data_IF_741081817603
#
_entry.id   IF_741081817603
#
_cell.length_a   1.000
_cell.length_b   1.000
_cell.length_c   1.000
_cell.angle_alpha   90.00
_cell.angle_beta   90.00
_cell.angle_gamma   90.00
#
_symmetry.space_group_name_H-M   'P 1'
#
loop_
_entity.id
_entity.type
_entity.pdbx_description
1 polymer ?
#
# COMPACT_ATOMS: atom_id res chain seq x y z
N UNK A 1 41.23 -51.23 21.31
CA UNK A 1 41.31 -50.24 20.73
C UNK A 1 40.71 -49.14 20.49
N UNK A 2 40.87 -47.83 20.76
CA UNK A 2 39.96 -46.81 20.00
C UNK A 2 38.47 -46.42 20.39
N UNK A 3 38.40 -45.15 21.78
CA UNK A 3 38.40 -44.08 21.57
C UNK A 3 36.67 -43.60 20.90
N UNK A 4 36.00 -42.48 21.65
CA UNK A 4 35.02 -41.58 21.69
C UNK A 4 33.98 -41.60 20.96
N UNK A 5 32.82 -41.06 21.11
CA UNK A 5 32.43 -40.18 21.94
C UNK A 5 30.94 -40.41 22.64
N UNK A 6 30.23 -40.00 23.58
CA UNK A 6 29.63 -38.58 23.89
C UNK A 6 28.18 -38.51 23.36
N UNK A 7 26.78 -38.10 24.05
CA UNK A 7 26.91 -37.94 25.49
C UNK A 7 25.47 -37.42 25.18
N UNK A 8 24.14 -37.49 26.11
CA UNK A 8 22.97 -36.91 26.44
C UNK A 8 22.09 -36.82 25.31
N UNK A 9 21.05 -37.46 25.43
CA UNK A 9 19.82 -36.63 25.79
C UNK A 9 18.62 -37.60 25.54
N UNK A 10 18.20 -38.72 26.74
CA UNK A 10 17.27 -39.83 26.65
C UNK A 10 16.81 -39.59 28.46
N UNK A 11 16.04 -38.55 28.74
CA UNK A 11 15.08 -38.89 30.10
C UNK A 11 14.79 -37.00 29.76
N UNK A 12 13.44 -36.80 29.25
CA UNK A 12 12.48 -36.15 29.66
C UNK A 12 11.33 -36.20 28.40
N UNK A 13 11.38 -37.59 28.63
CA UNK A 13 9.62 -38.18 28.11
C UNK A 13 8.74 -38.19 29.21
N UNK A 14 8.04 -37.06 29.37
CA UNK A 14 6.82 -37.25 30.26
C UNK A 14 6.07 -36.00 30.57
N UNK A 15 5.01 -35.14 29.85
CA UNK A 15 4.54 -33.82 30.37
C UNK A 15 4.71 -32.92 30.06
N UNK A 16 4.50 -32.51 28.94
CA UNK A 16 4.48 -31.10 28.29
C UNK A 16 3.84 -31.43 27.23
N UNK A 17 2.31 -31.12 27.34
CA UNK A 17 1.05 -30.51 27.15
C UNK A 17 1.33 -29.53 26.65
N UNK A 18 1.77 -29.35 25.36
CA UNK A 18 1.77 -28.59 24.60
C UNK A 18 0.15 -27.94 24.53
N UNK A 19 -0.13 -26.60 25.86
CA UNK A 19 -0.56 -25.97 25.44
C UNK A 19 -0.53 -25.22 24.16
N UNK A 20 -1.28 -25.30 23.06
CA UNK A 20 -1.52 -24.74 21.98
C UNK A 20 -1.98 -23.04 22.67
N UNK A 21 -1.14 -21.99 22.96
CA UNK A 21 -2.06 -21.04 23.27
C UNK A 21 -2.20 -20.69 22.13
N UNK A 22 -3.43 -20.93 21.53
CA UNK A 22 -4.25 -20.15 20.70
C UNK A 22 -3.32 -19.06 20.89
N UNK A 23 -2.95 -17.95 19.52
CA UNK A 23 -2.31 -17.08 18.95
C UNK A 23 -3.66 -16.55 18.87
N UNK A 24 -4.20 -15.25 19.74
CA UNK A 24 -5.37 -14.75 19.58
C UNK A 24 -5.52 -14.55 18.39
N UNK A 25 -6.58 -15.53 17.76
CA UNK A 25 -7.37 -15.04 15.61
C UNK A 25 -7.14 -13.25 15.62
N UNK A 26 -6.53 -13.58 14.78
CA UNK A 26 -5.88 -12.08 14.00
C UNK A 26 -7.64 -11.20 14.09
N UNK A 27 -8.61 -12.03 14.13
CA UNK A 27 -9.87 -11.64 14.42
C UNK A 27 -9.93 -10.53 15.47
N UNK A 28 -9.70 -11.47 16.64
CA UNK A 28 -9.72 -10.79 18.02
C UNK A 28 -8.79 -9.21 18.25
N UNK A 29 -8.05 -9.15 17.11
CA UNK A 29 -7.08 -8.07 17.07
C UNK A 29 -7.79 -6.86 16.21
N UNK A 30 -9.48 -7.10 16.01
CA UNK A 30 -10.10 -6.19 15.17
C UNK A 30 -10.28 -5.02 16.69
N UNK A 31 -9.84 -4.39 16.97
CA UNK A 31 -10.18 -2.89 18.36
C UNK A 31 -11.42 -2.58 17.44
N UNK A 32 -12.38 -2.35 18.27
CA UNK A 32 -13.39 -1.42 17.76
C UNK A 32 -13.17 0.28 17.16
N UNK A 33 -13.13 0.36 16.08
CA UNK A 33 -12.77 1.75 15.48
C UNK A 33 -12.98 2.51 16.85
N UNK A 34 -12.39 3.38 16.95
CA UNK A 34 -12.47 4.33 17.88
C UNK A 34 -12.76 5.75 17.12
N UNK A 35 -14.03 6.14 17.52
CA UNK A 35 -14.51 7.20 16.90
C UNK A 35 -13.50 8.87 17.71
N UNK A 36 -13.18 9.44 16.85
CA UNK A 36 -12.80 10.81 17.44
C UNK A 36 -13.75 11.74 18.07
N UNK A 37 -13.43 12.55 18.52
CA UNK A 37 -14.01 13.48 19.67
C UNK A 37 -14.46 14.94 18.71
N UNK A 38 -16.09 15.30 18.51
CA UNK A 38 -16.30 15.95 17.37
C UNK A 38 -15.48 17.54 17.42
N UNK A 39 -15.39 18.10 16.28
CA UNK A 39 -14.24 18.99 15.91
C UNK A 39 -12.16 18.86 16.45
N UNK A 40 -12.09 17.30 16.46
CA UNK A 40 -10.80 16.96 16.42
C UNK A 40 -9.97 16.30 15.37
N UNK A 41 -11.25 16.40 13.98
CA UNK A 41 -10.71 15.59 12.87
C UNK A 41 -10.38 16.68 11.84
N UNK A 42 -9.20 16.72 11.61
CA UNK A 42 -8.29 18.13 10.89
C UNK A 42 -9.42 17.92 9.20
N UNK A 43 -9.81 16.26 8.92
CA UNK A 43 -10.85 16.79 7.83
C UNK A 43 -12.00 17.32 7.76
N UNK A 44 -12.78 17.65 8.88
CA UNK A 44 -13.72 18.62 8.91
C UNK A 44 -13.49 20.38 8.97
N UNK A 45 -12.45 20.67 9.01
CA UNK A 45 -11.88 21.67 8.69
C UNK A 45 -11.80 22.15 7.31
N UNK A 46 -10.95 20.51 6.85
CA UNK A 46 -10.55 20.89 5.46
C UNK A 46 -11.17 21.11 4.24
N UNK A 47 -12.16 20.05 4.35
CA UNK A 47 -13.47 19.87 3.95
C UNK A 47 -14.07 21.09 2.85
N UNK A 48 -14.29 22.27 3.53
CA UNK A 48 -14.61 23.10 2.84
C UNK A 48 -13.46 23.71 1.74
N UNK A 49 -12.06 23.65 2.36
CA UNK A 49 -10.89 24.18 1.49
C UNK A 49 -10.49 23.75 0.38
N UNK A 50 -10.57 22.02 0.29
CA UNK A 50 -10.17 21.42 -0.40
C UNK A 50 -10.09 21.51 -1.89
N UNK A 51 -11.57 22.04 -2.41
CA UNK A 51 -12.28 22.61 -3.42
C UNK A 51 -10.98 23.21 -4.38
N UNK A 52 -10.85 24.15 -4.04
CA UNK A 52 -9.87 25.50 -4.19
C UNK A 52 -8.32 25.13 -4.58
N UNK A 53 -8.01 24.01 -4.56
CA UNK A 53 -7.06 23.08 -4.86
C UNK A 53 -6.58 22.38 -6.03
N UNK A 54 -8.14 22.34 -7.04
CA UNK A 54 -8.73 22.12 -8.23
C UNK A 54 -8.61 23.17 -8.94
N UNK A 55 -7.42 23.72 -10.14
CA UNK A 55 -7.19 24.48 -10.72
C UNK A 55 -8.51 24.74 -11.94
N UNK A 56 -8.89 25.36 -12.78
CA UNK A 56 -10.36 24.55 -13.66
C UNK A 56 -9.34 25.26 -15.15
N UNK A 57 -8.10 25.53 -15.27
CA UNK A 57 -7.19 25.70 -16.29
C UNK A 57 -6.30 24.27 -16.88
N UNK A 58 -6.53 23.87 -17.94
CA UNK A 58 -5.67 22.57 -18.21
C UNK A 58 -4.28 22.85 -18.49
N UNK A 59 -4.13 24.01 -18.82
CA UNK A 59 -2.49 24.54 -18.62
C UNK A 59 -2.01 24.17 -17.31
N UNK A 60 -2.83 24.72 -16.16
CA UNK A 60 -2.33 24.68 -15.06
C UNK A 60 -1.91 23.40 -14.30
N UNK A 61 -3.12 22.51 -14.63
CA UNK A 61 -2.98 20.83 -14.74
C UNK A 61 -1.91 20.06 -15.25
N UNK A 62 -1.92 20.65 -16.69
CA UNK A 62 -0.36 19.80 -17.08
C UNK A 62 1.12 20.41 -16.21
N UNK A 63 1.27 21.70 -15.94
CA UNK A 63 2.22 22.43 -14.91
C UNK A 63 2.29 21.33 -13.67
N UNK A 64 0.90 21.59 -13.21
CA UNK A 64 1.19 20.77 -11.99
C UNK A 64 1.87 19.39 -12.10
N UNK A 65 1.23 18.42 -13.17
CA UNK A 65 1.74 17.36 -13.30
C UNK A 65 3.07 16.65 -13.28
N UNK A 66 3.61 17.95 -13.91
CA UNK A 66 5.20 17.97 -14.51
C UNK A 66 5.88 18.46 -13.31
N UNK A 67 5.43 19.24 -12.24
CA UNK A 67 6.24 19.68 -11.01
C UNK A 67 6.10 18.69 -9.95
N UNK A 68 4.91 17.64 -10.12
CA UNK A 68 5.41 16.65 -9.71
C UNK A 68 6.46 15.38 -9.53
N UNK A 69 7.01 15.05 -10.65
CA UNK A 69 8.04 14.28 -10.97
C UNK A 69 8.89 14.89 -10.10
N UNK A 70 9.90 14.50 -9.62
CA UNK A 70 10.94 14.98 -8.89
C UNK A 70 12.17 14.39 -9.61
N UNK A 71 12.07 14.14 -10.86
CA UNK A 71 13.00 14.69 -12.15
C UNK A 71 13.71 16.49 -12.51
N UNK A 72 11.94 16.67 -12.58
CA UNK A 72 12.03 17.99 -13.93
C UNK A 72 12.11 19.09 -12.66
N UNK A 73 13.02 20.70 -13.03
CA UNK A 73 13.19 21.40 -12.72
C UNK A 73 11.70 22.07 -12.77
N UNK A 74 11.44 22.99 -12.79
CA UNK A 74 10.45 24.17 -13.27
C UNK A 74 11.20 25.33 -13.76
N UNK A 75 10.44 25.82 -14.86
CA UNK A 75 11.19 26.77 -15.70
C UNK A 75 10.45 27.77 -15.28
N UNK A 76 10.39 28.71 -14.73
CA UNK A 76 10.10 29.80 -14.21
C UNK A 76 9.45 30.72 -15.09
N UNK A 77 9.81 30.63 -16.42
CA UNK A 77 9.42 31.18 -17.31
C UNK A 77 8.10 31.27 -17.98
N UNK A 78 8.13 29.27 -17.99
CA UNK A 78 7.33 28.60 -18.47
C UNK A 78 5.70 28.55 -17.18
N UNK A 79 6.36 28.28 -16.59
CA UNK A 79 5.19 28.28 -14.64
C UNK A 79 4.69 29.70 -14.65
N UNK A 80 4.87 30.41 -14.59
CA UNK A 80 5.03 32.38 -13.91
C UNK A 80 3.07 31.96 -13.87
N UNK A 81 2.09 31.38 -14.79
CA UNK A 81 0.92 31.04 -14.53
C UNK A 81 0.39 30.04 -13.14
N UNK A 82 1.38 29.11 -13.42
CA UNK A 82 1.45 28.26 -11.75
C UNK A 82 1.87 29.00 -10.69
N UNK A 83 2.42 30.04 -10.72
CA UNK A 83 3.37 30.46 -9.87
C UNK A 83 2.44 30.75 -9.24
N UNK A 84 1.51 32.18 -9.81
CA UNK A 84 0.63 33.04 -9.53
C UNK A 84 -0.49 32.59 -8.34
N UNK A 85 -0.73 31.22 -9.41
CA UNK A 85 -1.86 30.44 -8.87
C UNK A 85 -1.47 29.99 -7.64
N UNK A 86 0.11 29.26 -7.50
CA UNK A 86 0.24 28.73 -6.59
C UNK A 86 0.40 30.21 -5.06
N UNK A 87 0.50 31.36 -5.31
CA UNK A 87 0.53 32.18 -4.23
C UNK A 87 -0.69 32.86 -3.93
N UNK A 88 -1.99 32.56 -4.79
CA UNK A 88 -3.18 33.25 -4.58
C UNK A 88 -3.74 31.69 -3.93
N UNK A 89 -3.46 30.56 -3.81
CA UNK A 89 -3.56 29.61 -3.13
C UNK A 89 -3.19 29.61 -1.56
N UNK A 90 -1.92 29.84 -1.79
CA UNK A 90 -1.19 29.84 -0.25
C UNK A 90 -2.10 30.24 1.12
N UNK A 91 -2.53 31.32 1.22
CA UNK A 91 -3.72 31.53 2.69
C UNK A 91 -4.17 29.90 3.13
N UNK A 92 -4.91 29.44 1.92
CA UNK A 92 -5.20 27.90 1.90
C UNK A 92 -4.58 27.15 2.46
N UNK A 93 -3.18 26.44 1.84
CA UNK A 93 -2.32 25.80 1.87
C UNK A 93 -1.69 25.29 3.48
N UNK A 94 -2.05 27.16 4.37
CA UNK A 94 -1.67 27.80 5.43
C UNK A 94 -2.56 26.93 6.63
N UNK A 95 -3.86 26.95 5.92
CA UNK A 95 -5.03 26.12 7.02
C UNK A 95 -4.90 24.62 6.88
N UNK A 96 -4.45 23.96 5.71
CA UNK A 96 -4.76 22.89 5.40
C UNK A 96 -3.10 21.60 6.17
N UNK A 97 -3.08 22.67 7.34
CA UNK A 97 -2.16 22.20 8.46
C UNK A 97 -2.88 21.20 9.43
N UNK A 98 -2.16 20.05 9.97
CA UNK A 98 -2.96 19.33 11.57
C UNK A 98 -1.99 20.00 12.29
N UNK A 99 -3.24 20.28 13.07
CA UNK A 99 -3.07 21.02 14.56
C UNK A 99 -2.36 19.70 15.39
N UNK A 100 -1.71 20.52 16.31
CA UNK A 100 -1.13 18.90 17.34
C UNK A 100 -1.68 18.65 18.41
N UNK A 101 -3.42 18.87 17.87
CA UNK A 101 -4.93 18.53 18.82
C UNK A 101 -5.72 17.98 17.88
N UNK A 102 -5.17 17.78 16.70
CA UNK A 102 -5.81 17.08 15.54
C UNK A 102 -5.24 15.64 15.30
N UNK A 103 -6.76 15.36 14.72
CA UNK A 103 -5.79 13.67 14.18
C UNK A 103 -7.28 13.61 12.58
N UNK A 104 -5.82 12.80 12.17
CA UNK A 104 -6.95 12.12 11.11
C UNK A 104 -7.99 10.69 11.02
N UNK A 105 -9.49 11.07 10.58
CA UNK A 105 -10.50 9.81 10.58
C UNK A 105 -11.09 10.40 9.17
N UNK A 106 -11.05 9.20 8.53
CA UNK A 106 -11.84 9.55 7.43
C UNK A 106 -13.40 8.81 7.76
N UNK A 107 -13.93 9.06 7.07
CA UNK A 107 -15.54 8.06 7.31
C UNK A 107 -15.03 6.50 7.27
N UNK A 108 -16.32 6.07 7.82
CA UNK A 108 -16.39 4.86 8.00
C UNK A 108 -17.17 3.89 6.65
N UNK A 109 -15.96 2.74 6.72
CA UNK A 109 -16.65 2.04 5.76
C UNK A 109 -17.67 1.01 5.40
N UNK A 110 -18.53 1.11 5.17
CA UNK A 110 -19.47 -0.29 4.80
C UNK A 110 -19.78 -1.17 3.97
N UNK A 111 -19.27 -0.85 3.67
CA UNK A 111 -19.21 -1.88 1.86
C UNK A 111 -18.68 -1.45 1.14
N UNK A 112 -18.43 -2.49 -0.26
CA UNK A 112 -17.84 -1.97 -1.38
C UNK A 112 -18.38 -0.51 -1.87
N UNK A 113 -19.62 -0.20 -2.36
CA UNK A 113 -19.96 0.88 -2.56
C UNK A 113 -19.93 2.23 -1.70
N UNK A 114 -19.09 2.08 -0.51
CA UNK A 114 -18.74 3.63 0.52
C UNK A 114 -17.64 4.10 -0.86
N UNK A 115 -18.45 5.28 -0.74
CA UNK A 115 -17.53 6.52 -1.20
C UNK A 115 -16.61 7.08 -0.66
N UNK A 116 -14.96 7.69 -1.54
CA UNK A 116 -14.19 7.76 -0.78
C UNK A 116 -13.65 9.37 -0.69
N UNK A 117 -14.66 10.12 -0.64
CA UNK A 117 -14.58 11.52 -1.60
C UNK A 117 -13.50 12.56 -1.16
N UNK A 118 -12.71 11.91 0.02
CA UNK A 118 -11.45 12.76 0.94
C UNK A 118 -10.23 12.53 0.00
N UNK A 119 -10.01 10.79 -0.76
CA UNK A 119 -8.99 10.53 -1.36
C UNK A 119 -8.06 11.97 -2.35
N UNK A 120 -8.54 11.86 -3.33
CA UNK A 120 -8.31 13.03 -4.37
C UNK A 120 -8.09 13.99 -4.17
N UNK A 121 -9.04 14.70 -3.50
CA UNK A 121 -8.13 16.06 -2.77
C UNK A 121 -7.20 15.90 -1.32
N UNK A 122 -7.24 14.76 -1.31
CA UNK A 122 -5.76 14.63 -0.25
C UNK A 122 -4.54 14.37 -0.90
N UNK A 123 -4.88 13.85 -2.18
CA UNK A 123 -3.45 13.41 -3.00
C UNK A 123 -3.68 15.01 -3.94
N UNK A 124 -4.47 15.67 -4.06
CA UNK A 124 -4.04 17.05 -5.14
C UNK A 124 -3.77 17.42 -3.96
N UNK A 125 -3.83 17.82 -2.63
CA UNK A 125 -3.37 18.63 -1.89
C UNK A 125 -1.79 18.16 -1.94
N UNK A 126 -1.01 17.23 -1.68
CA UNK A 126 0.06 16.71 -2.00
C UNK A 126 0.96 17.32 -3.37
N UNK A 127 0.21 16.88 -3.97
CA UNK A 127 0.85 17.67 -5.44
C UNK A 127 0.79 19.25 -5.42
N UNK A 128 0.20 19.67 -4.76
CA UNK A 128 0.05 21.43 -4.81
C UNK A 128 1.08 21.78 -3.97
N UNK A 129 1.00 21.13 -2.82
CA UNK A 129 2.48 21.15 -1.59
C UNK A 129 3.64 20.87 -2.40
N UNK A 130 4.17 20.07 -3.55
CA UNK A 130 5.28 19.95 -3.84
C UNK A 130 5.34 20.80 -5.05
N UNK A 131 4.35 21.44 -5.40
CA UNK A 131 4.65 22.61 -6.69
C UNK A 131 5.37 23.37 -5.47
N UNK A 132 4.36 24.42 -4.31
CA UNK A 132 4.86 25.01 -4.13
C UNK A 132 6.04 25.40 -3.16
N UNK A 133 6.50 23.75 -2.81
CA UNK A 133 7.79 23.36 -1.85
C UNK A 133 8.79 23.51 -3.05
N UNK A 134 8.74 23.36 -4.90
CA UNK A 134 9.76 23.69 -5.22
C UNK A 134 9.60 25.10 -5.84
N UNK A 135 8.33 25.79 -5.83
CA UNK A 135 8.23 27.30 -6.50
C UNK A 135 9.50 28.10 -5.26
N UNK A 136 9.14 27.67 -4.07
CA UNK A 136 9.46 28.36 -3.20
C UNK A 136 11.01 28.82 -2.82
N UNK A 137 11.63 27.18 -2.99
CA UNK A 137 13.49 26.76 -3.44
C UNK A 137 14.00 27.90 -4.17
N UNK A 138 13.09 27.73 -5.79
CA UNK A 138 13.30 28.54 -6.95
C UNK A 138 13.75 30.04 -6.65
N UNK A 139 12.59 30.55 -5.59
CA UNK A 139 12.78 31.95 -5.11
C UNK A 139 13.53 32.18 -4.10
N UNK A 140 14.36 31.32 -3.76
CA UNK A 140 15.51 31.17 -2.68
C UNK A 140 14.71 31.36 -1.19
N UNK A 141 13.55 31.19 -0.95
CA UNK A 141 12.71 30.54 0.13
C UNK A 141 12.75 29.36 0.63
N UNK A 142 14.18 29.13 1.02
CA UNK A 142 14.43 27.30 1.47
C UNK A 142 13.67 27.04 2.63
N UNK A 143 13.43 28.24 3.78
CA UNK A 143 12.51 27.83 4.59
C UNK A 143 11.86 27.28 4.46
N UNK A 144 10.47 28.39 3.45
CA UNK A 144 9.28 27.77 3.35
C UNK A 144 9.22 26.60 2.32
N UNK A 145 9.71 26.17 1.57
CA UNK A 145 9.98 24.78 0.82
C UNK A 145 10.45 23.40 1.75
N UNK A 146 11.20 23.85 3.09
CA UNK A 146 11.64 22.64 3.67
C UNK A 146 10.44 22.59 4.66
N UNK A 147 9.45 23.54 5.08
CA UNK A 147 8.14 23.43 5.96
C UNK A 147 7.26 22.55 4.72
N UNK A 148 6.94 23.03 3.50
CA UNK A 148 6.01 22.14 2.86
C UNK A 148 6.34 20.80 2.35
N UNK A 149 7.91 20.72 2.29
CA UNK A 149 8.15 19.00 2.72
C UNK A 149 7.92 18.14 4.21
N UNK A 150 8.23 18.83 5.21
CA UNK A 150 7.73 18.17 6.25
C UNK A 150 6.34 18.29 6.52
N UNK A 151 5.53 18.73 5.74
CA UNK A 151 3.82 19.24 6.02
C UNK A 151 3.48 17.98 4.98
N UNK A 152 3.76 17.76 3.78
CA UNK A 152 3.71 16.68 3.03
C UNK A 152 4.00 15.33 3.69
N UNK A 153 5.10 14.76 4.35
CA UNK A 153 5.71 14.10 5.00
C UNK A 153 4.22 13.42 6.24
N UNK A 154 4.10 14.68 6.74
CA UNK A 154 2.80 14.81 7.64
C UNK A 154 1.38 14.32 7.41
N UNK A 155 1.36 14.65 6.21
CA UNK A 155 -0.15 14.77 5.66
C UNK A 155 0.28 12.81 5.24
N UNK A 156 0.99 12.65 4.67
CA UNK A 156 1.33 10.93 4.30
C UNK A 156 1.27 10.13 5.60
N UNK A 157 2.01 10.30 6.64
CA UNK A 157 1.89 9.92 7.94
C UNK A 157 0.52 9.36 8.51
N UNK A 158 -0.41 11.07 8.78
CA UNK A 158 -1.61 10.99 8.81
C UNK A 158 -2.81 10.21 8.07
N UNK A 159 -2.53 10.26 6.71
CA UNK A 159 -3.62 9.73 5.99
C UNK A 159 -3.78 8.22 5.73
N UNK A 160 -1.78 7.69 6.08
CA UNK A 160 -1.95 5.94 6.32
C UNK A 160 -2.07 5.42 7.21
N UNK A 161 -2.22 5.96 8.18
CA UNK A 161 -2.76 5.67 9.67
C UNK A 161 -4.00 5.77 9.82
N UNK A 162 -4.80 6.39 8.93
CA UNK A 162 -6.39 7.02 8.98
C UNK A 162 -7.19 5.63 7.70
N UNK A 163 -6.12 5.05 7.27
CA UNK A 163 -6.67 3.81 6.05
C UNK A 163 -6.93 2.71 6.94
N UNK A 164 -8.27 2.16 6.35
CA UNK A 164 -8.48 1.12 5.81
C UNK A 164 -9.14 0.49 4.98
N UNK A 165 -8.95 -0.74 4.67
CA UNK A 165 -9.27 -1.27 3.36
C UNK A 165 -7.75 -0.76 2.02
N UNK A 166 -8.23 -1.66 0.69
CA UNK A 166 -7.16 -1.81 0.22
C UNK A 166 -7.00 -0.56 -1.41
N UNK A 167 -8.26 -0.43 -1.60
CA UNK A 167 -8.84 1.09 -2.41
C UNK A 167 -8.23 2.10 -1.81
N UNK A 168 -9.13 2.36 -0.46
CA UNK A 168 -8.12 3.54 0.29
C UNK A 168 -6.84 3.50 0.59
N UNK A 169 -5.85 2.62 0.81
CA UNK A 169 -4.37 1.98 1.12
C UNK A 169 -3.67 2.91 -0.05
N UNK A 170 -4.13 2.24 -1.56
CA UNK A 170 -3.51 2.65 -2.52
C UNK A 170 -3.23 3.93 -2.81
N UNK A 171 -4.56 4.88 -2.72
CA UNK A 171 -4.07 6.22 -2.59
C UNK A 171 -3.38 7.00 -1.63
N UNK A 172 -3.41 6.20 -0.01
CA UNK A 172 -2.29 6.88 0.96
C UNK A 172 -1.43 6.32 0.02
N UNK A 173 -1.12 5.48 -0.03
CA UNK A 173 0.57 4.98 -0.97
C UNK A 173 1.19 6.22 -1.92
N UNK A 174 -0.16 6.54 -3.07
CA UNK A 174 -0.14 7.95 -3.86
C UNK A 174 0.92 9.16 -3.32
N UNK A 175 0.05 9.24 -1.90
CA UNK A 175 0.23 10.74 -1.57
C UNK A 175 1.58 10.38 -0.63
N UNK A 176 1.94 9.37 -0.20
CA UNK A 176 3.48 9.19 0.40
C UNK A 176 4.40 8.99 -0.97
N UNK A 177 4.20 8.65 -1.92
CA UNK A 177 5.30 8.81 -2.93
C UNK A 177 5.58 10.14 -3.39
N UNK A 178 4.02 11.16 -3.27
CA UNK A 178 4.45 12.26 -3.73
C UNK A 178 5.30 13.04 -2.63
N UNK A 179 5.10 12.79 -1.28
CA UNK A 179 5.69 13.34 -0.53
C UNK A 179 7.46 13.11 -0.25
N UNK A 180 7.56 11.94 -0.66
CA UNK A 180 8.90 11.51 -0.65
C UNK A 180 9.82 11.74 -2.07
N UNK A 181 8.98 11.83 -2.89
CA UNK A 181 9.52 12.44 -4.68
C UNK A 181 10.11 14.14 -4.00
N UNK A 182 9.33 14.79 -3.11
CA UNK A 182 9.69 16.15 -2.78
C UNK A 182 10.59 16.40 -2.02
N UNK A 183 10.84 15.11 -0.87
CA UNK A 183 12.67 15.24 -0.44
C UNK A 183 13.26 14.34 -1.01
N UNK A 184 13.33 13.42 -2.10
CA UNK A 184 14.44 13.49 -3.02
C UNK A 184 14.78 14.26 -3.87
N UNK A 185 13.87 15.10 -4.47
CA UNK A 185 14.06 16.65 -5.23
C UNK A 185 15.00 17.37 -4.33
N UNK A 186 14.80 17.95 -3.45
CA UNK A 186 15.28 18.67 -2.32
C UNK A 186 16.78 18.06 -2.07
N UNK A 187 16.87 16.56 -2.07
CA UNK A 187 18.03 16.04 -1.76
C UNK A 187 19.30 16.08 -2.90
N UNK A 188 18.95 16.49 -4.21
CA UNK A 188 19.17 17.07 -5.32
C UNK A 188 20.29 18.43 -5.44
N UNK A 189 19.56 19.42 -4.45
CA UNK A 189 19.57 20.90 -4.62
C UNK A 189 21.12 20.92 -3.74
N UNK A 190 21.92 21.79 -4.55
CA UNK A 190 23.40 22.02 -3.62
C UNK A 190 23.45 23.23 -2.91
N UNK A 191 22.35 23.57 -2.56
CA UNK A 191 22.20 24.95 -1.24
C UNK A 191 21.43 23.64 -0.07
N UNK A 192 20.97 22.63 -0.36
CA UNK A 192 20.52 22.14 0.83
C UNK A 192 21.25 22.07 2.20
N UNK A 193 20.66 23.02 3.26
CA UNK A 193 21.68 23.04 4.33
C UNK A 193 21.58 21.46 5.00
N UNK A 194 22.87 21.11 6.40
CA UNK A 194 22.85 19.85 6.85
C UNK A 194 21.73 19.94 7.72
N UNK A 195 21.41 21.06 8.29
CA UNK A 195 20.14 21.55 9.43
C UNK A 195 18.82 21.19 8.63
N UNK A 196 18.54 21.68 7.56
CA UNK A 196 17.28 20.94 6.82
C UNK A 196 17.25 19.42 6.61
N UNK A 197 18.91 19.27 6.14
CA UNK A 197 18.71 17.51 6.04
C UNK A 197 18.48 16.82 7.04
N UNK A 198 18.92 17.13 8.15
CA UNK A 198 18.52 16.46 9.36
C UNK A 198 17.34 16.58 9.78
N UNK A 199 16.43 17.89 9.83
CA UNK A 199 15.21 18.05 9.73
C UNK A 199 14.02 16.85 8.84
N UNK A 200 14.72 16.81 8.09
CA UNK A 200 14.04 15.66 6.94
C UNK A 200 13.98 14.30 6.96
N UNK A 201 15.51 14.42 7.48
CA UNK A 201 16.09 12.82 7.98
C UNK A 201 15.35 12.44 9.55
N UNK A 202 14.64 13.11 10.13
CA UNK A 202 14.13 12.76 11.48
C UNK A 202 12.62 12.62 11.26
N UNK A 203 12.31 13.14 10.09
CA UNK A 203 10.52 13.31 10.01
C UNK A 203 10.64 11.46 8.92
N UNK A 204 11.45 11.37 8.20
CA UNK A 204 11.44 10.07 7.46
C UNK A 204 12.04 9.08 8.31
N UNK A 205 12.69 9.22 9.51
CA UNK A 205 12.75 8.31 10.68
C UNK A 205 11.46 7.96 11.44
N UNK A 206 10.66 8.94 11.87
CA UNK A 206 9.72 8.46 12.64
C UNK A 206 8.60 7.80 11.64
N UNK A 207 8.83 7.11 10.46
CA UNK A 207 7.94 6.35 9.44
C UNK A 207 8.11 5.02 9.39
N UNK A 208 9.53 4.57 10.02
CA UNK A 208 9.96 3.36 10.17
C UNK A 208 8.91 2.25 10.07
N UNK A 209 8.18 2.17 10.41
CA UNK A 209 7.17 1.36 10.50
C UNK A 209 5.68 1.36 9.80
N UNK A 210 5.67 2.60 9.20
CA UNK A 210 4.07 2.82 8.81
C UNK A 210 3.87 2.36 7.13
N UNK A 211 4.62 1.60 6.67
CA UNK A 211 4.08 0.94 5.44
C UNK A 211 3.33 -0.24 6.04
N UNK A 212 3.99 -1.10 7.26
CA UNK A 212 3.85 -2.51 7.41
C UNK A 212 2.18 -2.16 8.32
N UNK A 213 2.18 -1.23 9.32
CA UNK A 213 0.94 -0.65 9.75
C UNK A 213 -0.06 -0.63 9.00
N UNK A 214 0.27 0.09 8.04
CA UNK A 214 -1.07 0.56 6.79
C UNK A 214 -1.39 -0.74 5.99
N UNK A 215 -0.64 -1.76 5.90
CA UNK A 215 -0.64 -2.81 5.00
C UNK A 215 -1.60 -3.89 6.18
N UNK A 216 -1.21 -4.28 7.39
CA UNK A 216 -1.86 -4.67 8.05
C UNK A 216 -3.35 -3.88 8.19
N UNK A 217 -3.50 -2.71 8.46
CA UNK A 217 -5.00 -2.08 8.64
C UNK A 217 -6.02 -2.93 7.42
N UNK A 218 -4.98 -2.45 6.11
CA UNK A 218 -5.52 -2.19 4.74
C UNK A 218 -6.38 -3.94 5.15
N UNK A 219 -5.23 -4.68 4.82
CA UNK A 219 -6.35 -6.19 4.95
C UNK A 219 -7.58 -6.59 6.12
N UNK A 220 -6.79 -6.02 7.43
CA UNK A 220 -8.25 -6.18 8.68
C UNK A 220 -9.29 -5.35 7.51
N UNK A 221 -9.30 -3.89 7.37
CA UNK A 221 -10.45 -3.44 6.43
C UNK A 221 -11.03 -3.96 5.53
N UNK A 222 -10.27 -5.22 4.44
CA UNK A 222 -10.66 -5.41 3.47
C UNK A 222 -11.40 -6.57 3.64
N UNK A 223 -10.82 -7.26 4.81
CA UNK A 223 -11.81 -8.83 5.51
C UNK A 223 -12.95 -8.16 5.87
N UNK A 224 -12.87 -6.89 6.58
CA UNK A 224 -14.26 -6.91 7.35
C UNK A 224 -15.04 -6.09 6.95
N UNK A 225 -14.66 -5.20 6.10
CA UNK A 225 -15.63 -4.18 5.18
C UNK A 225 -16.32 -4.56 3.92
N UNK A 226 -15.22 -5.39 3.23
CA UNK A 226 -15.57 -5.82 1.65
C UNK A 226 -15.84 -7.45 1.96
N UNK A 227 -14.95 -8.54 2.08
CA UNK A 227 -15.38 -9.76 2.17
C UNK A 227 -16.29 -10.27 3.44
N UNK A 228 -16.31 -9.98 4.30
CA UNK A 228 -17.41 -10.13 5.29
C UNK A 228 -18.89 -9.62 4.84
N UNK A 229 -18.67 -8.64 4.56
CA UNK A 229 -20.02 -7.86 4.59
C UNK A 229 -20.57 -8.01 2.84
N UNK A 230 -19.59 -8.28 1.77
CA UNK A 230 -20.55 -9.05 0.65
C UNK A 230 -20.89 -10.42 0.78
N UNK A 231 -20.37 -11.20 1.69
CA UNK A 231 -20.63 -12.44 2.36
C UNK A 231 -22.18 -12.45 2.51
N UNK A 232 -22.21 -11.84 3.61
CA UNK A 232 -23.57 -11.35 4.22
C UNK A 232 -24.70 -11.23 4.08
N UNK A 233 -24.53 -10.02 2.51
CA UNK A 233 -25.76 -9.62 1.53
C UNK A 233 -25.78 -10.86 0.61
N UNK A 234 -25.21 -11.78 0.07
CA UNK A 234 -25.67 -12.96 -0.63
C UNK A 234 -26.97 -13.34 -0.32
N UNK A 235 -27.73 -13.88 -1.14
CA UNK A 235 -28.44 -14.21 -1.05
C UNK A 235 -29.20 -15.51 -0.29
N UNK A 236 -29.58 -15.66 0.96
CA UNK A 236 -29.87 -17.58 1.23
C UNK A 236 -30.51 -18.46 0.40
N UNK A 237 -30.05 -18.51 -0.46
CA UNK A 237 -30.85 -19.79 -1.52
C UNK A 237 -29.93 -20.98 -1.64
N UNK A 238 -30.46 -21.72 -2.32
CA UNK A 238 -29.80 -22.59 -3.14
C UNK A 238 -29.74 -22.56 -4.57
N UNK A 239 -30.67 -21.39 -4.90
CA UNK A 239 -30.47 -21.11 -6.66
C UNK A 239 -29.16 -20.41 -6.72
N UNK A 240 -28.13 -21.35 -7.49
CA UNK A 240 -26.80 -20.75 -8.07
C UNK A 240 -26.89 -19.31 -8.78
N UNK A 241 -27.87 -19.52 -9.72
CA UNK A 241 -28.17 -18.51 -10.62
C UNK A 241 -28.18 -17.01 -10.17
N UNK A 242 -29.08 -17.37 -8.93
CA UNK A 242 -29.41 -15.85 -8.14
C UNK A 242 -27.51 -15.38 -6.78
N UNK A 243 -27.33 -16.73 -6.95
CA UNK A 243 -25.97 -16.39 -6.44
C UNK A 243 -24.52 -15.99 -7.23
N UNK A 244 -24.99 -16.43 -8.17
CA UNK A 244 -24.06 -15.87 -9.51
C UNK A 244 -24.09 -13.97 -9.45
N UNK A 245 -25.46 -13.72 -9.94
CA UNK A 245 -25.96 -12.58 -10.35
C UNK A 245 -25.51 -11.58 -9.26
N UNK A 246 -25.82 -12.61 -8.02
CA UNK A 246 -25.16 -11.71 -6.62
C UNK A 246 -23.62 -11.32 -6.84
N UNK A 247 -23.04 -12.57 -6.79
CA UNK A 247 -21.91 -12.05 -6.86
C UNK A 247 -21.75 -11.02 -8.20
N UNK A 248 -21.77 -11.10 -8.99
CA UNK A 248 -21.22 -10.12 -10.66
C UNK A 248 -21.93 -8.86 -9.98
N UNK A 249 -22.91 -8.94 -9.11
CA UNK A 249 -22.89 -7.09 -8.43
C UNK A 249 -22.17 -6.89 -7.03
N UNK A 250 -21.22 -7.94 -6.96
CA UNK A 250 -20.91 -8.28 -5.40
C UNK A 250 -22.12 -7.10 -4.32
N UNK A 251 -22.71 -7.98 -4.58
CA UNK A 251 -24.07 -8.22 -3.73
C UNK A 251 -24.90 -6.83 -3.26
N UNK A 252 -24.29 -5.76 -4.15
CA UNK A 252 -24.73 -4.19 -4.61
C UNK A 252 -26.25 -3.88 -5.20
N UNK A 253 -26.25 -4.82 -5.70
CA UNK A 253 -27.82 -4.76 -6.60
C UNK A 253 -28.82 -6.32 -5.84
N UNK A 254 -29.90 -5.42 -5.91
CA UNK A 254 -31.28 -6.62 -5.41
C UNK A 254 -30.60 -7.82 -6.69
N UNK A 255 -30.56 -8.85 -6.20
CA UNK A 255 -30.04 -10.04 -7.13
C UNK A 255 -31.99 -10.05 -7.93
N UNK A 256 -31.34 -10.36 -9.22
CA UNK A 256 -32.42 -10.26 -10.15
C UNK A 256 -32.45 -12.03 -10.36
N UNK A 257 -33.26 -12.57 -10.06
CA UNK A 257 -33.59 -14.31 -9.80
C UNK A 257 -34.00 -14.49 -11.66
N UNK A 258 -33.14 -15.17 -11.95
CA UNK A 258 -33.73 -15.66 -13.48
C UNK A 258 -35.41 -15.91 -13.49
N UNK A 259 -35.76 -16.14 -14.25
CA UNK A 259 -37.31 -17.14 -14.74
C UNK A 259 -37.17 -18.07 -14.34
N UNK A 260 -38.18 -19.03 -14.25
CA UNK A 260 -38.11 -20.28 -14.03
C UNK A 260 -37.90 -20.85 -15.68
N UNK A 261 -38.14 -20.33 -16.70
CA UNK A 261 -37.25 -21.05 -17.96
C UNK A 261 -35.90 -20.49 -17.88
N UNK A 262 -35.61 -19.41 -17.42
CA UNK A 262 -34.25 -19.10 -17.80
C UNK A 262 -32.81 -19.31 -16.81
N UNK A 263 -33.20 -20.42 -15.54
CA UNK A 263 -32.51 -20.71 -15.18
C UNK A 263 -31.54 -22.10 -15.74
N UNK A 264 -30.50 -22.15 -15.98
CA UNK A 264 -29.45 -22.84 -16.85
C UNK A 264 -29.07 -24.21 -15.71
N UNK A 265 -28.67 -23.43 -14.34
CA UNK A 265 -28.44 -24.44 -13.44
C UNK A 265 -29.45 -25.50 -12.68
N UNK A 266 -29.14 -26.11 -11.97
CA UNK A 266 -30.21 -27.17 -11.53
C UNK A 266 -29.73 -26.63 -10.24
N UNK A 267 -31.29 -26.90 -9.25
CA UNK A 267 -31.16 -26.52 -7.66
C UNK A 267 -30.54 -27.57 -7.17
N UNK A 268 -29.47 -27.38 -6.58
CA UNK A 268 -28.69 -28.45 -5.97
C UNK A 268 -29.57 -28.74 -4.28
N UNK A 269 -29.24 -30.28 -4.18
CA UNK A 269 -30.30 -30.51 -3.02
C UNK A 269 -29.72 -29.82 -1.39
N UNK A 270 -27.87 -29.64 -1.77
CA UNK A 270 -27.27 -28.83 -1.07
C UNK A 270 -26.70 -27.69 -0.92
N UNK A 271 -26.63 -26.86 0.20
CA UNK A 271 -26.15 -25.08 0.10
C UNK A 271 -25.21 -25.45 -0.91
N UNK A 272 -25.01 -24.09 -1.86
CA UNK A 272 -23.88 -24.28 -2.73
C UNK A 272 -22.95 -23.15 -1.94
N UNK A 273 -23.31 -22.64 -1.51
CA UNK A 273 -22.97 -21.46 -0.34
C UNK A 273 -22.42 -21.90 1.23
N UNK A 274 -21.34 -22.40 1.62
CA UNK A 274 -20.88 -22.48 2.90
C UNK A 274 -20.10 -20.87 3.18
N UNK A 275 -21.32 -20.10 4.21
CA UNK A 275 -20.85 -18.70 4.23
C UNK A 275 -19.40 -19.20 5.18
N UNK A 276 -19.59 -19.84 6.72
CA UNK A 276 -18.92 -19.81 7.96
C UNK A 276 -17.17 -20.59 7.12
N UNK A 277 -17.47 -21.75 6.25
CA UNK A 277 -16.61 -22.01 4.98
C UNK A 277 -15.31 -20.92 4.99
N UNK A 278 -16.18 -19.99 3.55
CA UNK A 278 -15.93 -18.93 2.82
C UNK A 278 -14.87 -17.79 3.64
N UNK A 279 -15.82 -17.49 4.83
CA UNK A 279 -15.41 -16.78 5.51
C UNK A 279 -13.77 -17.09 6.61
N UNK A 280 -13.91 -18.32 6.63
CA UNK A 280 -12.80 -18.69 7.31
C UNK A 280 -11.45 -18.83 6.46
N UNK A 281 -11.73 -19.51 5.29
CA UNK A 281 -10.90 -19.56 4.07
C UNK A 281 -10.04 -18.12 3.94
N UNK A 282 -11.40 -16.87 3.51
CA UNK A 282 -10.66 -15.58 3.58
C UNK A 282 -9.57 -15.50 4.81
N UNK A 283 -10.35 -15.52 5.88
CA UNK A 283 -9.68 -15.19 7.28
C UNK A 283 -8.23 -15.92 7.08
N UNK A 284 -8.01 -17.06 7.24
CA UNK A 284 -6.72 -17.76 7.06
C UNK A 284 -5.98 -16.95 5.72
N UNK A 285 -5.75 -16.77 4.73
CA UNK A 285 -5.28 -15.89 3.75
C UNK A 285 -4.59 -15.13 4.52
N UNK A 286 -5.79 -13.46 4.56
CA UNK A 286 -5.55 -12.59 5.11
C UNK A 286 -4.72 -12.23 6.40
N UNK A 287 -5.07 -13.49 7.49
CA UNK A 287 -4.12 -13.75 9.01
C UNK A 287 -2.84 -14.16 8.00
N UNK A 288 -2.42 -14.57 6.76
CA UNK A 288 -1.42 -15.45 7.11
C UNK A 288 -0.64 -13.95 6.49
N UNK A 289 -1.15 -13.10 5.82
CA UNK A 289 -0.31 -12.06 4.78
C UNK A 289 -0.38 -10.74 6.46
N UNK A 290 -1.24 -10.71 7.36
CA UNK A 290 -1.04 -9.89 8.28
C UNK A 290 0.52 -10.58 9.20
N UNK A 291 0.61 -11.55 9.17
CA UNK A 291 1.68 -12.22 10.32
C UNK A 291 2.55 -12.15 9.75
N UNK A 292 2.66 -12.38 8.31
CA UNK A 292 4.10 -11.93 7.22
C UNK A 292 4.66 -10.72 7.21
N UNK A 293 3.67 -9.46 6.88
CA UNK A 293 4.19 -8.28 7.38
C UNK A 293 3.95 -7.21 8.99
N UNK A 294 3.61 -8.28 9.93
CA UNK A 294 4.59 -8.50 11.44
C UNK A 294 5.60 -8.50 11.70
N UNK A 295 6.42 -9.70 10.62
CA UNK A 295 7.98 -9.95 10.97
C UNK A 295 8.40 -9.42 10.06
N UNK A 296 7.99 -8.19 9.78
CA UNK A 296 8.97 -6.63 9.33
C UNK A 296 9.65 -6.69 7.80
N UNK A 297 9.28 -7.85 7.00
CA UNK A 297 9.63 -7.55 5.88
C UNK A 297 9.00 -7.68 4.53
N UNK A 298 8.95 -7.39 3.35
CA UNK A 298 8.21 -7.65 2.33
C UNK A 298 8.33 -9.39 2.44
N UNK A 299 7.30 -10.12 2.43
CA UNK A 299 6.84 -11.39 2.46
C UNK A 299 7.40 -12.36 0.88
N UNK A 300 8.44 -11.88 0.23
CA UNK A 300 8.86 -12.68 -1.36
C UNK A 300 8.19 -13.98 -1.04
N UNK A 301 7.72 -14.34 -2.61
CA UNK A 301 6.93 -15.60 -2.49
C UNK A 301 6.48 -16.52 -1.61
N UNK A 302 5.62 -15.62 -0.38
CA UNK A 302 4.57 -15.93 0.70
C UNK A 302 3.29 -16.16 -0.30
N UNK A 303 3.42 -15.27 -1.45
CA UNK A 303 1.86 -15.12 -2.49
C UNK A 303 1.98 -16.42 -2.84
N UNK A 304 2.88 -16.76 -3.73
CA UNK A 304 3.27 -17.85 -4.54
C UNK A 304 3.39 -19.07 -3.89
N UNK A 305 3.63 -18.92 -3.03
CA UNK A 305 3.46 -20.43 -1.94
C UNK A 305 2.22 -20.81 -1.30
N UNK A 306 1.46 -19.63 -0.79
CA UNK A 306 0.25 -19.23 -0.48
C UNK A 306 -1.28 -19.19 -1.03
N UNK A 307 -1.28 -17.80 -1.13
CA UNK A 307 -2.49 -17.28 -1.92
C UNK A 307 -2.95 -18.32 -3.23
N UNK A 308 -1.69 -18.32 -4.27
CA UNK A 308 -1.86 -18.48 -5.49
C UNK A 308 -2.12 -20.42 -5.37
N UNK A 309 -1.45 -21.09 -4.70
CA UNK A 309 -1.57 -22.53 -4.55
C UNK A 309 -3.09 -22.55 -4.60
N UNK A 310 -3.70 -22.07 -3.69
CA UNK A 310 -5.22 -22.30 -2.57
C UNK A 310 -5.83 -22.00 -3.87
N UNK A 311 -6.00 -20.50 -4.57
CA UNK A 311 -6.60 -20.14 -5.52
C UNK A 311 -6.93 -21.52 -6.70
N UNK A 312 -5.55 -21.79 -7.11
CA UNK A 312 -5.57 -22.91 -8.08
C UNK A 312 -5.97 -23.86 -7.38
N UNK A 313 -5.66 -24.17 -6.69
CA UNK A 313 -6.25 -25.50 -6.20
C UNK A 313 -8.13 -25.59 -6.08
N UNK A 314 -8.78 -24.38 -5.63
CA UNK A 314 -10.22 -24.11 -6.40
C UNK A 314 -10.54 -23.91 -7.40
N UNK A 315 -9.48 -22.99 -8.18
CA UNK A 315 -9.90 -22.78 -9.78
C UNK A 315 -9.86 -24.52 -10.56
N UNK A 316 -8.78 -25.29 -10.14
CA UNK A 316 -9.10 -26.61 -10.51
C UNK A 316 -10.23 -27.41 -10.39
N UNK A 317 -10.74 -27.20 -9.14
CA UNK A 317 -11.80 -28.03 -8.30
C UNK A 317 -13.33 -27.52 -9.27
N UNK A 318 -12.83 -26.22 -9.31
CA UNK A 318 -14.44 -25.46 -10.30
C UNK A 318 -14.09 -25.68 -11.59
N UNK A 319 -13.27 -25.91 -12.32
CA UNK A 319 -12.98 -26.76 -13.26
C UNK A 319 -14.46 -25.77 -14.41
N UNK A 320 -15.26 -26.61 -14.89
CA UNK A 320 -16.30 -26.18 -15.55
C UNK A 320 -17.21 -25.11 -15.15
N UNK A 321 -17.76 -25.70 -14.02
CA UNK A 321 -18.51 -24.51 -13.08
C UNK A 321 -18.13 -22.57 -13.01
N UNK A 322 -16.75 -22.67 -12.71
CA UNK A 322 -15.63 -21.49 -13.38
C UNK A 322 -15.61 -20.69 -14.77
N UNK A 323 -15.69 -21.31 -15.09
CA UNK A 323 -15.82 -21.44 -17.06
C UNK A 323 -17.26 -21.17 -17.27
N UNK A 324 -18.13 -21.76 -16.64
CA UNK A 324 -19.55 -21.45 -16.87
C UNK A 324 -20.12 -19.62 -16.11
N UNK A 325 -19.30 -19.77 -15.35
CA UNK A 325 -19.77 -18.28 -14.31
C UNK A 325 -18.82 -17.10 -14.69
N UNK A 326 -17.77 -17.01 -15.60
CA UNK A 326 -16.47 -16.07 -15.75
C UNK A 326 -16.89 -16.12 -17.28
N UNK A 327 -17.13 -16.87 -18.27
CA UNK A 327 -17.02 -16.40 -19.55
C UNK A 327 -18.24 -15.94 -19.99
N UNK A 328 -18.29 -14.77 -20.58
CA UNK A 328 -19.19 -13.59 -21.55
C UNK A 328 -19.82 -14.57 -22.31
N UNK A 329 -19.68 -15.28 -23.18
CA UNK A 329 -20.16 -16.55 -23.96
C UNK A 329 -21.24 -16.80 -23.33
N UNK A 330 -23.00 -16.82 -24.07
CA UNK A 330 -23.84 -18.07 -23.70
C UNK A 330 -23.81 -19.37 -23.76
N UNK A 331 -23.85 -19.59 -22.48
CA UNK A 331 -22.94 -21.28 -21.71
C UNK A 331 -23.71 -22.34 -23.20
N UNK A 332 -23.46 -23.35 -23.42
CA UNK A 332 -23.95 -24.43 -24.39
C UNK A 332 -24.80 -25.68 -23.54
N UNK A 333 -25.35 -26.11 -24.08
CA UNK A 333 -25.97 -27.19 -22.47
C UNK A 333 -24.97 -27.78 -22.25
N UNK A 334 -23.78 -28.37 -22.85
CA UNK A 334 -23.06 -29.55 -22.77
C UNK A 334 -22.33 -28.71 -21.00
N UNK A 335 -21.94 -27.26 -21.57
CA UNK A 335 -21.52 -26.43 -20.62
C UNK A 335 -22.03 -26.15 -18.97
N UNK A 336 -23.71 -26.17 -19.55
CA UNK A 336 -24.11 -26.37 -18.19
C UNK A 336 -24.29 -27.41 -17.21
N UNK A 337 -24.46 -28.38 -18.02
CA UNK A 337 -24.68 -29.76 -17.91
C UNK A 337 -23.08 -30.16 -16.38
N UNK A 338 -21.82 -30.02 -17.38
CA UNK A 338 -21.04 -30.10 -16.90
C UNK A 338 -20.59 -29.02 -15.66
N UNK A 339 -20.94 -27.68 -15.60
CA UNK A 339 -21.22 -27.26 -14.28
C UNK A 339 -22.01 -28.00 -13.30
N UNK A 340 -22.87 -27.93 -13.64
CA UNK A 340 -24.05 -28.62 -13.15
C UNK A 340 -23.48 -30.06 -12.04
N UNK A 341 -22.81 -30.78 -12.83
CA UNK A 341 -21.90 -32.05 -11.98
C UNK A 341 -21.39 -31.60 -10.76
N UNK A 342 -20.30 -30.55 -11.72
CA UNK A 342 -19.07 -29.74 -10.35
C UNK A 342 -20.12 -29.24 -9.24
N UNK A 343 -21.01 -28.33 -9.28
CA UNK A 343 -21.75 -27.81 -7.95
C UNK A 343 -22.62 -28.65 -7.50
N UNK A 344 -22.99 -29.98 -7.96
CA UNK A 344 -23.48 -31.22 -7.36
C UNK A 344 -22.02 -32.06 -6.49
N UNK A 345 -21.44 -31.98 -7.07
CA UNK A 345 -19.81 -32.77 -6.48
C UNK A 345 -19.44 -31.98 -5.10
N UNK A 346 -18.58 -30.93 -5.76
CA UNK A 346 -17.68 -29.90 -4.56
C UNK A 346 -17.87 -29.28 -3.95
N UNK A 347 -17.73 -29.24 -2.59
CA UNK A 347 -18.12 -28.58 -1.67
C UNK A 347 -17.86 -26.94 -1.68
N UNK A 348 -18.81 -26.27 -0.87
CA UNK A 348 -18.91 -24.83 -1.36
C UNK A 348 -18.75 -24.32 -2.49
N UNK A 349 -18.62 -24.39 -4.13
CA UNK A 349 -19.18 -24.09 -5.11
C UNK A 349 -18.98 -22.56 -5.59
N UNK A 350 -19.57 -22.06 -4.84
CA UNK A 350 -20.04 -20.72 -4.86
C UNK A 350 -18.79 -19.79 -4.19
N UNK A 351 -18.77 -20.43 -2.41
CA UNK A 351 -17.97 -19.91 -1.48
C UNK A 351 -16.24 -19.51 -2.21
N UNK A 352 -15.79 -21.03 -2.93
CA UNK A 352 -14.76 -21.21 -3.52
C UNK A 352 -14.55 -20.02 -5.07
N UNK A 353 -15.62 -20.07 -5.51
CA UNK A 353 -15.99 -19.00 -7.03
C UNK A 353 -15.72 -18.11 -6.20
N UNK A 354 -16.42 -17.57 -5.40
CA UNK A 354 -16.28 -16.07 -5.01
C UNK A 354 -14.69 -15.73 -4.28
N UNK A 355 -13.85 -16.55 -3.89
CA UNK A 355 -12.91 -16.73 -3.55
C UNK A 355 -11.37 -16.48 -4.41
N UNK A 356 -11.89 -17.04 -5.46
CA UNK A 356 -10.91 -17.37 -6.87
C UNK A 356 -11.26 -15.72 -7.91
N UNK A 357 -12.86 -15.23 -7.52
CA UNK A 357 -12.77 -14.10 -8.30
C UNK A 357 -12.45 -12.50 -7.59
N UNK A 358 -12.75 -12.75 -6.09
CA UNK A 358 -12.51 -11.71 -5.22
C UNK A 358 -11.45 -11.24 -4.75
N UNK A 359 -10.49 -12.39 -4.57
CA UNK A 359 -9.12 -12.31 -3.96
C UNK A 359 -8.02 -11.57 -4.86
N UNK A 360 -8.09 -10.67 -4.49
CA UNK A 360 -6.65 -9.46 -5.56
C UNK A 360 -5.28 -10.16 -5.23
N UNK A 361 -4.33 -9.87 -5.85
CA UNK A 361 -3.40 -9.99 -6.44
C UNK A 361 -2.95 -9.33 -5.38
N UNK A 362 -2.24 -9.53 -3.99
CA UNK A 362 -1.84 -8.85 -3.02
C UNK A 362 -0.33 -8.53 -2.77
N UNK A 363 0.51 -9.50 -3.86
CA UNK A 363 2.08 -8.86 -3.71
C UNK A 363 1.98 -7.85 -4.60
N UNK A 364 1.50 -7.67 -5.94
CA UNK A 364 2.03 -6.21 -6.59
C UNK A 364 1.28 -5.10 -5.21
N UNK A 365 0.29 -5.57 -4.46
CA UNK A 365 -0.03 -4.27 -3.56
C UNK A 365 1.26 -4.19 -2.83
N UNK A 366 1.40 -4.94 -2.16
CA UNK A 366 2.50 -5.46 -0.71
C UNK A 366 3.60 -4.79 -1.60
N UNK A 367 4.16 -5.24 -2.39
CA UNK A 367 5.14 -4.60 -2.83
C UNK A 367 5.38 -3.42 -3.42
N UNK A 368 4.18 -2.63 -4.06
CA UNK A 368 3.96 -0.97 -4.63
C UNK A 368 4.31 -0.20 -3.07
N UNK A 369 3.77 -0.99 -1.63
CA UNK A 369 4.00 -0.12 -0.50
C UNK A 369 5.10 -0.43 -0.04
N UNK A 370 5.52 -1.76 0.46
CA UNK A 370 6.87 -1.32 0.55
C UNK A 370 8.38 -1.32 -0.52
N UNK A 371 8.08 -0.52 -1.57
CA UNK A 371 8.73 0.13 -2.50
C UNK A 371 8.83 1.36 -2.14
N UNK A 372 8.37 2.24 -1.46
CA UNK A 372 8.35 2.87 -0.55
C UNK A 372 8.77 3.44 0.42
N UNK A 373 8.96 2.17 1.64
CA UNK A 373 9.52 1.91 2.66
C UNK A 373 10.99 2.24 2.18
N UNK A 374 11.27 1.14 0.97
CA UNK A 374 12.40 1.04 0.66
C UNK A 374 13.41 2.72 0.24
N UNK A 375 12.43 3.48 -0.72
CA UNK A 375 12.72 4.97 -0.90
C UNK A 375 12.59 6.09 0.02
N UNK A 376 11.78 5.31 1.48
CA UNK A 376 12.13 6.04 2.76
C UNK A 376 13.59 5.90 3.60
N UNK A 377 14.11 4.48 3.84
CA UNK A 377 15.31 3.98 3.68
C UNK A 377 16.47 4.68 3.24
N UNK A 378 16.22 4.89 1.43
CA UNK A 378 17.50 5.38 0.95
C UNK A 378 17.71 6.60 1.11
N UNK A 379 16.62 7.48 1.21
CA UNK A 379 16.32 8.99 1.20
C UNK A 379 17.10 9.18 2.65
N UNK A 380 16.78 8.33 3.81
CA UNK A 380 17.35 8.76 4.92
C UNK A 380 18.84 8.95 4.67
N UNK A 381 19.58 7.68 4.14
CA UNK A 381 20.91 7.34 3.57
C UNK A 381 21.49 8.89 2.68
N UNK A 382 20.66 9.19 1.51
CA UNK A 382 21.17 10.65 0.68
C UNK A 382 21.09 11.43 1.87
N UNK A 383 20.06 11.92 2.61
CA UNK A 383 20.16 13.22 3.58
C UNK A 383 21.33 13.28 4.47
N UNK A 384 21.53 11.72 5.00
CA UNK A 384 23.15 11.58 5.62
C UNK A 384 24.51 12.21 4.81
N UNK A 385 24.34 11.17 3.61
CA UNK A 385 25.59 12.18 2.67
C UNK A 385 25.31 13.67 2.64
N UNK A 386 24.06 14.53 2.55
CA UNK A 386 24.22 15.34 2.53
C UNK A 386 24.72 15.99 3.88
N UNK A 387 24.20 15.61 4.97
CA UNK A 387 24.90 16.13 6.26
C UNK A 387 26.51 16.05 6.49
N UNK A 388 26.71 14.81 5.37
CA UNK A 388 28.32 14.74 5.95
C UNK A 388 28.92 15.61 4.29
N UNK A 389 28.23 16.01 3.53
CA UNK A 389 29.20 16.72 2.42
C UNK A 389 29.29 15.91 1.38
N UNK A 390 29.79 14.50 1.00
CA UNK A 390 30.03 13.49 0.53
C UNK A 390 28.92 12.51 0.51
N UNK A 391 29.42 11.93 -0.41
CA UNK A 391 29.00 9.92 -0.59
C UNK A 391 30.22 9.57 0.45
N UNK A 392 29.51 8.66 1.10
CA UNK A 392 30.58 7.67 2.51
C UNK A 392 29.55 6.04 2.29
N UNK A 393 30.15 5.41 2.76
CA UNK A 393 29.56 4.08 3.23
C UNK A 393 28.77 4.21 4.61
N UNK A 394 28.27 3.01 4.66
CA UNK A 394 27.19 2.69 6.36
C UNK A 394 28.06 3.26 7.45
N UNK A 395 29.32 2.50 7.42
CA UNK A 395 30.45 2.15 8.53
C UNK A 395 30.55 3.86 8.79
N UNK A 396 31.07 4.80 7.53
CA UNK A 396 31.10 6.28 8.17
C UNK A 396 30.14 7.18 8.33
N UNK A 397 29.08 6.40 7.96
CA UNK A 397 27.87 7.08 8.53
C UNK A 397 27.37 7.02 9.80
N UNK A 398 28.12 5.45 10.25
CA UNK A 398 27.42 5.39 11.56
C UNK A 398 28.47 5.72 12.35
N UNK A 399 29.77 5.87 11.95
CA UNK A 399 30.95 6.32 13.05
C UNK A 399 30.84 7.95 13.16
N UNK A 400 30.36 8.89 12.10
CA UNK A 400 29.89 9.89 12.32
C UNK A 400 28.93 10.46 12.84
N UNK A 401 27.85 9.65 13.84
CA UNK A 401 26.36 9.55 14.20
C UNK A 401 25.16 10.27 13.19
N UNK A 402 25.49 10.20 12.18
CA UNK A 402 24.28 10.81 11.18
C UNK A 402 22.91 9.33 10.87
N UNK A 403 23.35 8.42 11.07
CA UNK A 403 22.52 7.55 11.14
C UNK A 403 22.93 6.22 12.41
N UNK A 404 22.13 5.52 13.05
CA UNK A 404 22.11 4.80 14.37
C UNK A 404 22.31 3.53 13.40
N UNK A 405 22.43 2.99 12.19
CA UNK A 405 22.77 1.76 11.53
C UNK A 405 22.80 2.09 10.02
N UNK A 406 22.96 0.90 9.51
CA UNK A 406 22.95 0.98 8.05
C UNK A 406 21.24 1.07 7.95
N UNK A 407 20.53 1.46 6.61
CA UNK A 407 19.21 1.62 6.52
C UNK A 407 18.64 0.06 5.64
N UNK A 408 17.90 -0.22 6.51
CA UNK A 408 17.24 -1.80 5.69
C UNK A 408 16.74 -1.73 4.47
N UNK A 409 17.07 -2.56 4.14
CA UNK A 409 15.98 -2.77 2.78
C UNK A 409 14.81 -3.70 2.95
N UNK A 410 13.94 -3.31 3.07
CA UNK A 410 12.60 -4.10 3.08
C UNK A 410 12.37 -4.93 2.27
N UNK A 411 13.44 -5.57 1.76
CA UNK A 411 13.51 -6.77 0.54
C UNK A 411 13.92 -7.79 0.63
N UNK A 412 15.35 -7.30 1.48
CA UNK A 412 16.16 -8.06 1.79
C UNK A 412 16.36 -8.53 3.37
N UNK A 413 17.21 -9.62 3.42
CA UNK A 413 17.85 -9.69 5.10
C UNK A 413 19.14 -8.90 5.42
N UNK A 414 19.17 -7.69 4.58
CA UNK A 414 20.66 -6.83 4.90
C UNK A 414 19.99 -5.50 4.58
N UNK A 415 21.22 -4.19 4.43
CA UNK A 415 20.75 -3.14 4.07
C UNK A 415 20.60 -2.79 3.03
N UNK A 416 20.05 -1.86 2.37
CA UNK A 416 20.29 -1.15 0.93
C UNK A 416 21.76 -1.33 1.04
N UNK A 417 21.39 -1.38 -0.77
CA UNK A 417 22.75 -1.32 -1.34
C UNK A 417 23.56 0.41 -1.83
N UNK A 418 24.67 0.03 -1.78
CA UNK A 418 25.39 1.50 -2.37
C UNK A 418 26.73 1.21 -2.92
N UNK A 419 26.60 2.35 -3.84
CA UNK A 419 27.78 2.51 -4.60
C UNK A 419 28.24 4.12 -4.24
N UNK A 420 29.55 4.55 -4.14
CA UNK A 420 30.18 5.91 -3.83
C UNK A 420 31.72 5.97 -4.35
N UNK A 421 31.36 5.73 -5.66
CA UNK A 421 32.44 5.90 -6.24
C UNK A 421 32.48 7.38 -7.17
N UNK A 422 33.77 7.71 -7.65
CA UNK A 422 33.62 9.25 -8.54
C UNK A 422 32.75 9.75 -9.35
N UNK A 423 32.18 8.69 -9.83
CA UNK A 423 31.87 8.85 -11.16
C UNK A 423 30.36 8.43 -11.04
N UNK A 424 29.61 7.31 -9.99
CA UNK A 424 28.39 6.88 -9.50
C UNK A 424 28.43 6.83 -8.14
N UNK A 425 27.31 7.21 -7.52
CA UNK A 425 27.10 7.30 -6.07
C UNK A 425 25.71 7.34 -6.40
N UNK A 426 25.04 5.99 -5.39
CA UNK A 426 23.74 5.89 -5.57
C UNK A 426 23.19 4.73 -4.29
N UNK A 427 22.24 4.48 -4.09
CA UNK A 427 21.59 3.76 -3.15
C UNK A 427 20.32 2.64 -3.52
N UNK A 428 20.65 1.38 -3.53
CA UNK A 428 19.08 1.11 -4.48
C UNK A 428 18.65 -0.07 -3.19
N UNK A 429 17.43 -0.87 -3.65
CA UNK A 429 17.11 -1.92 -3.10
C UNK A 429 16.98 -2.99 -3.96
N UNK A 430 17.39 -4.46 -3.57
CA UNK A 430 17.42 -5.66 -4.45
C UNK A 430 15.56 -6.12 -4.68
N UNK A 431 14.71 -5.35 -4.37
CA UNK A 431 13.09 -5.35 -4.77
C UNK A 431 12.78 -6.83 -4.61
N UNK A 432 12.04 -6.98 -5.33
CA UNK A 432 10.27 -8.14 -4.40
C UNK A 432 10.83 -9.33 -5.06
N UNK A 433 11.53 -9.07 -6.42
CA UNK A 433 12.48 -10.59 -7.06
C UNK A 433 13.63 -10.79 -6.53
N UNK A 434 14.65 -10.09 -5.31
CA UNK A 434 15.83 -10.23 -4.81
C UNK A 434 16.91 -10.51 -5.27
N UNK A 435 16.45 -9.90 -6.83
CA UNK A 435 17.69 -9.94 -7.51
C UNK A 435 18.85 -8.33 -7.42
N UNK A 436 19.96 -8.49 -7.40
CA UNK A 436 20.67 -7.23 -7.76
C UNK A 436 21.12 -6.93 -9.06
N UNK A 437 20.43 -6.74 -9.18
CA UNK A 437 20.65 -5.54 -10.74
C UNK A 437 21.89 -4.51 -10.63
N UNK A 438 22.51 -4.57 -9.48
CA UNK A 438 23.58 -3.21 -9.12
C UNK A 438 23.21 -2.25 -9.66
N UNK A 439 21.54 -1.63 -9.02
CA UNK A 439 21.03 -0.90 -9.85
C UNK A 439 21.11 -0.78 -11.51
N UNK A 440 20.04 -0.27 -11.77
CA UNK A 440 19.87 -0.10 -13.32
C UNK A 440 19.38 1.31 -13.50
N UNK A 441 19.33 2.60 -12.47
CA UNK A 441 18.10 3.89 -12.88
C UNK A 441 19.04 4.63 -13.29
N UNK A 442 18.93 5.05 -14.27
CA UNK A 442 18.70 6.73 -15.41
C UNK A 442 18.72 7.85 -14.18
N UNK A 443 17.63 7.36 -13.12
CA UNK A 443 17.10 8.47 -12.75
C UNK A 443 15.41 8.79 -13.04
N UNK A 444 15.29 8.33 -14.82
CA UNK A 444 14.31 8.39 -14.90
C UNK A 444 12.82 7.24 -14.83
N UNK A 445 13.55 6.53 -13.90
CA UNK A 445 12.26 5.37 -13.49
C UNK A 445 11.78 5.63 -11.37
N UNK A 446 11.06 7.00 -11.65
CA UNK A 446 10.39 7.51 -10.68
C UNK A 446 9.37 6.48 -10.18
N UNK A 447 9.13 5.51 -8.77
CA UNK A 447 8.25 4.57 -9.05
C UNK A 447 8.48 3.75 -9.15
N UNK A 448 9.54 3.12 -9.37
CA UNK A 448 9.99 1.64 -9.36
C UNK A 448 11.51 1.85 -8.82
N UNK A 449 11.76 1.22 -7.70
CA UNK A 449 12.70 2.40 -6.69
C UNK A 449 13.54 1.00 -7.02
N UNK A 450 14.92 1.02 -8.41
CA UNK A 450 15.66 0.04 -8.40
C UNK A 450 17.08 0.92 -8.30
N UNK A 451 16.96 2.45 -8.05
CA UNK A 451 18.16 3.17 -7.48
C UNK A 451 17.67 4.43 -7.25
N UNK A 452 18.09 5.02 -5.74
CA UNK A 452 18.13 6.61 -5.90
C UNK A 452 19.78 7.15 -5.81
N UNK A 453 19.48 7.94 -7.11
CA UNK A 453 20.84 8.55 -7.41
C UNK A 453 21.32 9.56 -6.44
N UNK A 454 22.54 9.88 -5.90
CA UNK A 454 23.00 11.03 -5.50
C UNK A 454 23.42 11.92 -6.71
N UNK A 455 23.18 13.49 -6.97
CA UNK A 455 23.00 13.74 -8.57
C UNK A 455 25.19 14.12 -8.45
N UNK A 456 25.76 13.26 -9.39
CA UNK A 456 26.78 13.69 -9.59
C UNK A 456 26.94 15.00 -9.99
N UNK A 457 28.05 15.64 -8.95
CA UNK A 457 27.85 17.09 -9.04
C UNK A 457 27.94 17.48 -10.76
N UNK A 458 27.02 17.88 -11.42
CA UNK A 458 27.62 18.51 -12.79
C UNK A 458 28.11 19.42 -12.87
N UNK A 459 29.08 19.31 -12.94
CA UNK A 459 30.08 20.95 -13.10
C UNK A 459 29.44 21.24 -14.04
N UNK A 460 28.82 22.58 -13.03
CA UNK A 460 27.91 23.48 -14.63
C UNK A 460 28.85 24.91 -14.33
#
# INVERSE_FOLDING_TARGET
>A
MRRLALLFALICVLTNGCVHRSTPSWETRLLPRHELATGTNALDRWRPLLPQLFPNDLALIESLQILTSPMEDSDAAKDAALITWLDSIAPVLNQLVVQPSEAFQLPAISGPETPFPDHQPLRQLAAVRLASLKASWLAGNHPAAINAAVENLRLARAFLKAQEGIVPLIQAAGVWQISLDGVYWLTRQDDLSSEAAALLQAELEADALLARQALIRAFRGEFTFFTQVVIDRLPKTHDVNLLLSSIGSLGMAAPEAPEEGQRALTVPSRDPLDRGATLQASADDIGGWINAFAAGRHPRGFSALHTHTRLRTYANELGAFLIYATEDAPPTEERIKAADTIVATIENPVGKLFLVITTSQWEPLSAHVFRREAQRSALTGLLAWRRLGHPATWEQLIEARLIPAAPADPFSDGALRYETSPLRARIWSLGENGIDDGGQGSGENVGRPLDLTWPATSAR
#
